data_IF_642191093164
#
_entry.id   IF_642191093164
#
_cell.length_a   1.000
_cell.length_b   1.000
_cell.length_c   1.000
_cell.angle_alpha   90.00
_cell.angle_beta   90.00
_cell.angle_gamma   90.00
#
_symmetry.space_group_name_H-M   'P 1'
#
loop_
_entity.id
_entity.type
_entity.pdbx_description
1 polymer ?
#
# COMPACT_ATOMS: atom_id res chain seq x y z
N UNK A 1 -7.70 -10.76 -9.76
CA UNK A 1 -7.99 -11.51 -11.20
C UNK A 1 -7.79 -11.36 -12.12
N UNK A 2 -8.02 -10.44 -12.83
CA UNK A 2 -7.88 -9.90 -14.37
C UNK A 2 -6.07 -9.65 -14.72
N UNK A 3 -5.59 -8.63 -13.40
CA UNK A 3 -4.26 -8.45 -14.17
C UNK A 3 -3.20 -9.68 -13.94
N UNK A 4 -3.38 -10.86 -12.77
CA UNK A 4 -2.79 -11.99 -13.23
C UNK A 4 -3.19 -12.76 -14.43
N UNK A 5 -4.26 -12.71 -14.63
CA UNK A 5 -4.65 -13.65 -15.77
C UNK A 5 -3.83 -12.62 -17.43
N UNK A 6 -4.23 -11.73 -17.53
CA UNK A 6 -3.24 -10.60 -18.07
C UNK A 6 -1.80 -11.15 -18.72
N UNK A 7 -1.33 -11.01 -17.36
CA UNK A 7 0.49 -11.43 -17.26
C UNK A 7 0.51 -12.99 -17.55
N UNK A 8 -0.22 -13.89 -16.87
CA UNK A 8 0.03 -15.11 -17.77
C UNK A 8 -0.25 -15.59 -19.24
N UNK A 9 -1.03 -14.74 -19.47
CA UNK A 9 -1.57 -15.11 -20.77
C UNK A 9 -0.73 -14.36 -21.73
N UNK A 10 0.46 -12.72 -21.35
CA UNK A 10 0.50 -12.18 -21.83
C UNK A 10 2.22 -13.19 -21.55
N UNK A 11 2.70 -13.53 -20.93
CA UNK A 11 3.95 -14.31 -20.78
C UNK A 11 3.61 -15.21 -21.43
N UNK A 12 2.62 -16.32 -21.47
CA UNK A 12 2.75 -17.69 -22.31
C UNK A 12 2.77 -17.27 -23.71
N UNK A 13 1.93 -16.52 -24.12
CA UNK A 13 1.36 -16.11 -25.71
C UNK A 13 3.08 -15.38 -25.92
N UNK A 14 3.72 -14.84 -25.62
CA UNK A 14 5.34 -14.46 -25.77
C UNK A 14 5.69 -15.65 -26.12
N UNK A 15 5.94 -16.35 -24.34
CA UNK A 15 7.25 -17.86 -24.66
C UNK A 15 6.76 -18.87 -25.52
N UNK A 16 5.37 -19.04 -26.12
CA UNK A 16 5.09 -19.76 -27.16
C UNK A 16 4.98 -19.06 -28.21
N UNK A 17 5.38 -18.09 -28.74
CA UNK A 17 5.10 -17.95 -29.98
C UNK A 17 3.88 -17.23 -30.88
N UNK A 18 3.07 -17.37 -29.69
CA UNK A 18 1.33 -16.84 -30.00
C UNK A 18 0.94 -15.57 -29.80
N UNK A 19 0.99 -14.95 -30.96
CA UNK A 19 -0.04 -13.79 -31.20
C UNK A 19 -1.15 -13.61 -30.80
N UNK A 20 -1.93 -14.43 -30.89
CA UNK A 20 -3.36 -14.44 -30.76
C UNK A 20 -3.33 -14.11 -29.36
N UNK A 21 -2.41 -15.38 -28.24
CA UNK A 21 -2.65 -15.11 -26.81
C UNK A 21 -2.36 -14.20 -26.34
N UNK A 22 -1.11 -13.74 -26.72
CA UNK A 22 -1.12 -12.30 -26.60
C UNK A 22 -1.90 -11.60 -25.91
N UNK A 23 -2.63 -11.00 -27.68
CA UNK A 23 -3.45 -10.19 -28.53
C UNK A 23 -4.88 -10.45 -26.96
N UNK A 24 -5.37 -11.69 -26.82
CA UNK A 24 -6.22 -11.82 -25.50
C UNK A 24 -5.40 -11.25 -24.05
N UNK A 25 -4.51 -11.68 -23.95
CA UNK A 25 -4.20 -11.08 -23.17
C UNK A 25 -4.09 -9.51 -22.66
N UNK A 26 -3.36 -8.66 -23.94
CA UNK A 26 -3.83 -7.50 -24.09
C UNK A 26 -5.18 -7.18 -23.93
N UNK A 27 -6.02 -7.38 -24.34
CA UNK A 27 -7.44 -7.00 -24.17
C UNK A 27 -8.11 -7.19 -22.70
N UNK A 28 -7.55 -8.39 -21.86
CA UNK A 28 -7.68 -8.39 -20.36
C UNK A 28 -6.89 -7.32 -19.69
N UNK A 29 -5.49 -6.97 -20.31
CA UNK A 29 -5.31 -6.06 -19.52
C UNK A 29 -6.18 -4.84 -19.81
N UNK A 30 -6.61 -4.36 -20.92
CA UNK A 30 -7.00 -2.97 -20.82
C UNK A 30 -8.05 -3.19 -20.26
N UNK A 31 -9.03 -4.33 -20.11
CA UNK A 31 -10.29 -4.70 -18.65
C UNK A 31 -9.48 -4.50 -17.32
N UNK A 32 -8.55 -4.57 -17.08
CA UNK A 32 -8.03 -4.68 -15.84
C UNK A 32 -7.81 -3.15 -15.32
N UNK A 33 -7.68 -2.02 -16.66
CA UNK A 33 -7.50 -0.63 -16.16
C UNK A 33 -8.71 0.06 -15.37
N UNK A 34 -10.58 -0.52 -15.88
CA UNK A 34 -11.34 -0.50 -15.62
C UNK A 34 -11.62 -0.78 -13.66
N UNK A 35 -10.69 -2.25 -13.33
CA UNK A 35 -10.60 -2.73 -12.11
C UNK A 35 -9.59 -1.63 -11.20
N UNK A 36 -8.91 -1.55 -11.57
CA UNK A 36 -7.50 -0.66 -10.68
C UNK A 36 -7.11 0.31 -12.29
N UNK A 37 -6.28 1.57 -11.58
CA UNK A 37 -6.15 1.92 -12.21
C UNK A 37 -4.87 2.07 -12.94
N UNK A 38 -3.98 1.11 -11.96
CA UNK A 38 -3.02 -0.11 -11.85
C UNK A 38 -3.12 -0.62 -13.44
N UNK A 39 -4.02 -0.63 -13.74
CA UNK A 39 -4.23 -1.74 -15.12
C UNK A 39 -3.13 -0.93 -16.21
N UNK A 40 -2.68 0.10 -16.87
CA UNK A 40 -1.88 0.43 -17.28
C UNK A 40 -0.79 -0.05 -17.62
N UNK A 41 0.18 -0.35 -15.88
CA UNK A 41 1.45 -1.10 -16.28
C UNK A 41 1.34 -2.74 -16.61
N UNK A 42 -0.26 -3.26 -16.89
CA UNK A 42 -0.03 -4.18 -17.41
C UNK A 42 0.53 -4.59 -19.28
N UNK A 43 0.44 -3.46 -19.72
CA UNK A 43 0.59 -2.83 -20.77
C UNK A 43 2.05 -2.42 -20.94
N UNK A 44 2.34 -1.57 -20.00
CA UNK A 44 3.32 -0.78 -20.45
C UNK A 44 4.50 -1.82 -19.83
N UNK A 45 4.80 -2.57 -18.91
CA UNK A 45 5.52 -3.19 -18.84
C UNK A 45 6.02 -4.35 -19.42
N UNK A 46 4.98 -5.15 -20.17
CA UNK A 46 5.55 -5.93 -21.17
C UNK A 46 6.18 -5.59 -22.49
N UNK A 47 5.68 -4.34 -22.96
CA UNK A 47 6.17 -3.51 -23.76
C UNK A 47 7.28 -3.49 -23.63
N UNK A 48 8.11 -2.43 -22.66
CA UNK A 48 9.48 -2.37 -22.52
C UNK A 48 9.89 -4.06 -22.45
N UNK A 49 9.92 -4.83 -21.94
CA UNK A 49 10.26 -6.45 -22.31
C UNK A 49 10.15 -6.97 -23.45
N UNK A 50 9.17 -6.71 -24.04
CA UNK A 50 8.97 -7.23 -26.09
C UNK A 50 10.09 -6.18 -26.82
N UNK A 51 10.20 -5.25 -26.08
CA UNK A 51 11.08 -4.16 -27.45
C UNK A 51 12.72 -4.72 -27.53
N UNK A 52 13.33 -5.00 -26.16
CA UNK A 52 14.23 -5.65 -26.29
C UNK A 52 14.55 -7.23 -26.56
N UNK A 53 13.56 -7.93 -26.40
CA UNK A 53 13.41 -9.41 -26.27
C UNK A 53 12.72 -9.72 -27.32
N UNK A 54 11.62 -9.24 -27.71
CA UNK A 54 10.73 -9.81 -29.22
C UNK A 54 10.09 -9.11 -29.66
N UNK A 55 10.72 -8.09 -30.41
CA UNK A 55 10.05 -6.66 -31.15
C UNK A 55 8.86 -7.08 -31.99
N UNK A 56 8.36 -8.71 -32.69
CA UNK A 56 7.25 -8.99 -33.80
C UNK A 56 5.96 -8.44 -32.43
N UNK A 57 5.81 -8.54 -30.60
CA UNK A 57 4.99 -8.46 -30.19
C UNK A 57 4.90 -6.95 -29.71
N UNK A 58 5.56 -6.15 -30.40
CA UNK A 58 5.11 -4.37 -29.93
C UNK A 58 3.94 -3.87 -30.90
N UNK A 59 3.66 -4.11 -31.78
CA UNK A 59 2.43 -3.45 -32.52
C UNK A 59 1.16 -3.75 -31.66
N UNK A 60 1.27 -5.26 -31.08
CA UNK A 60 0.27 -5.48 -30.38
C UNK A 60 0.09 -4.80 -29.09
N UNK A 61 1.23 -4.68 -28.22
CA UNK A 61 0.94 -3.89 -26.86
C UNK A 61 1.41 -2.49 -27.52
N UNK A 62 1.71 -1.62 -28.53
CA UNK A 62 1.45 -0.69 -29.10
C UNK A 62 0.09 0.01 -29.07
N UNK A 63 -1.25 -1.08 -30.11
CA UNK A 63 -2.19 -1.20 -30.22
C UNK A 63 -3.06 -0.99 -28.85
N UNK A 64 -2.88 -1.78 -28.26
CA UNK A 64 -3.62 -2.04 -26.59
C UNK A 64 -3.20 -0.51 -25.97
N UNK A 65 -2.05 -0.46 -25.67
CA UNK A 65 -1.37 1.02 -25.39
C UNK A 65 -2.45 2.34 -26.04
N UNK A 66 -2.15 2.53 -27.32
CA UNK A 66 -3.36 3.43 -28.24
C UNK A 66 -4.74 3.30 -27.47
N UNK A 67 -5.48 2.22 -27.62
CA UNK A 67 -6.71 2.06 -26.55
C UNK A 67 -7.04 2.41 -25.56
N UNK A 68 -5.81 2.75 -24.58
CA UNK A 68 -6.19 2.67 -23.45
C UNK A 68 -5.60 4.21 -23.23
N UNK A 69 -5.02 4.60 -23.95
CA UNK A 69 -4.66 6.38 -24.38
C UNK A 69 -5.91 7.18 -25.28
N UNK A 70 -6.87 6.58 -25.59
CA UNK A 70 -8.30 6.98 -26.30
C UNK A 70 -9.04 6.92 -25.40
N UNK A 71 -9.07 5.74 -24.47
CA UNK A 71 -9.96 5.83 -23.45
C UNK A 71 -9.79 7.04 -22.42
N UNK A 72 -8.76 7.06 -21.84
CA UNK A 72 -8.32 8.35 -21.30
C UNK A 72 -8.26 9.58 -21.42
N UNK A 73 -8.23 9.82 -23.15
CA UNK A 73 -8.18 10.96 -23.95
C UNK A 73 -9.81 11.62 -23.47
N UNK A 74 -10.80 10.84 -23.30
CA UNK A 74 -11.99 10.97 -23.98
C UNK A 74 -12.63 11.10 -22.28
N UNK A 75 -12.37 10.28 -21.74
CA UNK A 75 -12.65 10.23 -19.70
C UNK A 75 -11.13 10.15 -19.16
N UNK A 76 -10.36 11.65 -19.01
CA UNK A 76 -9.45 12.15 -18.15
C UNK A 76 -9.71 11.65 -16.29
N UNK A 77 -10.71 12.00 -16.22
CA UNK A 77 -11.06 11.67 -14.79
C UNK A 77 -11.39 10.18 -14.52
N UNK A 78 -10.92 9.01 -15.21
CA UNK A 78 -10.92 7.98 -14.90
C UNK A 78 -9.35 7.58 -14.41
N UNK A 79 -8.37 8.18 -14.98
CA UNK A 79 -6.98 7.73 -15.16
C UNK A 79 -6.87 8.45 -13.37
N UNK A 80 -6.47 7.35 -12.03
CA UNK A 80 -5.50 8.22 -11.26
C UNK A 80 -4.39 8.38 -11.75
N UNK A 81 -3.97 10.09 -11.17
CA UNK A 81 -2.23 10.48 -11.30
C UNK A 81 -2.39 11.14 -12.95
N UNK A 82 -4.45 11.54 -13.35
CA UNK A 82 -3.92 12.72 -14.47
C UNK A 82 -3.21 13.75 -13.58
N UNK A 83 -2.83 14.77 -14.77
CA UNK A 83 -2.21 15.90 -14.52
C UNK A 83 -2.89 16.85 -13.30
N UNK A 84 -4.29 16.95 -13.19
CA UNK A 84 -4.83 17.20 -12.16
C UNK A 84 -4.80 16.62 -10.96
N UNK A 85 -4.70 15.12 -10.83
CA UNK A 85 -4.37 14.71 -9.92
C UNK A 85 -2.98 14.70 -9.18
N UNK A 86 -1.84 14.64 -10.07
CA UNK A 86 -0.37 14.78 -9.76
C UNK A 86 -0.16 16.17 -9.29
N UNK A 87 -0.69 17.52 -9.94
CA UNK A 87 -0.78 19.23 -9.33
C UNK A 87 -1.32 18.96 -8.40
N UNK A 88 -2.55 18.59 -8.32
CA UNK A 88 -3.08 18.46 -7.06
C UNK A 88 -1.90 17.86 -5.40
N UNK A 89 -1.13 16.86 -5.75
CA UNK A 89 -0.40 16.12 -4.42
C UNK A 89 0.54 16.52 -4.62
N UNK A 90 1.84 17.31 -5.85
CA UNK A 90 3.01 17.50 -6.07
C UNK A 90 2.65 19.11 -5.97
N UNK A 91 1.86 20.01 -4.93
CA UNK A 91 1.92 21.35 -5.34
C UNK A 91 3.41 22.02 -5.24
N UNK A 92 4.53 21.02 -4.77
CA UNK A 92 5.93 21.88 -5.46
C UNK A 92 6.98 21.49 -6.75
N UNK A 93 5.62 20.56 -7.34
CA UNK A 93 6.36 20.28 -8.94
C UNK A 93 6.26 21.47 -9.85
N UNK A 94 5.20 22.18 -9.15
CA UNK A 94 4.90 23.29 -9.83
C UNK A 94 6.21 25.10 -9.10
N UNK A 95 6.34 24.30 -7.99
CA UNK A 95 7.63 25.31 -7.30
C UNK A 95 8.87 25.55 -7.86
N UNK A 96 9.43 26.18 -7.74
CA UNK A 96 10.67 26.76 -8.04
C UNK A 96 12.09 26.05 -7.34
N UNK A 97 11.68 25.70 -6.06
CA UNK A 97 12.34 25.18 -4.93
C UNK A 97 12.40 23.38 -5.31
N UNK A 98 11.53 22.68 -6.09
CA UNK A 98 11.68 21.71 -6.31
C UNK A 98 12.87 21.06 -7.51
N UNK A 99 14.15 20.62 -7.03
CA UNK A 99 15.04 20.29 -7.97
C UNK A 99 15.41 18.92 -7.89
N UNK A 100 16.47 18.94 -8.82
CA UNK A 100 16.76 17.40 -9.08
C UNK A 100 17.38 16.86 -7.44
N UNK A 101 18.12 17.06 -6.74
CA UNK A 101 18.40 16.41 -5.92
C UNK A 101 17.07 15.62 -4.73
N UNK A 102 15.92 16.45 -5.13
CA UNK A 102 14.50 16.81 -4.77
C UNK A 102 14.21 15.51 -5.13
N UNK A 103 14.36 15.24 -6.16
CA UNK A 103 13.54 14.39 -7.61
C UNK A 103 14.02 12.63 -6.47
N UNK A 104 15.93 12.80 -6.75
CA UNK A 104 16.46 11.67 -6.33
C UNK A 104 16.31 11.25 -5.27
N UNK A 105 15.95 11.63 -4.11
CA UNK A 105 15.74 11.74 -2.36
C UNK A 105 14.21 11.17 -2.40
N UNK A 106 13.23 11.70 -3.42
CA UNK A 106 12.09 11.14 -3.56
C UNK A 106 12.13 9.91 -4.07
N UNK A 107 12.69 9.74 -5.13
CA UNK A 107 12.81 8.77 -5.86
C UNK A 107 13.44 7.15 -4.94
N UNK A 108 14.22 7.63 -4.27
CA UNK A 108 15.23 6.77 -3.44
C UNK A 108 14.24 6.44 -2.47
N UNK A 109 13.19 7.56 -1.64
CA UNK A 109 12.57 7.02 -0.62
C UNK A 109 11.80 6.01 -0.99
N UNK A 110 10.83 6.12 -2.05
CA UNK A 110 9.86 5.67 -2.75
C UNK A 110 9.80 3.75 -2.80
N UNK A 111 11.52 4.01 -3.75
CA UNK A 111 11.83 2.50 -4.30
C UNK A 111 12.45 2.29 -2.54
N UNK A 112 12.86 2.27 -1.77
CA UNK A 112 13.65 1.86 -0.48
C UNK A 112 12.16 1.61 -0.25
N UNK A 113 11.06 2.26 0.15
CA UNK A 113 10.30 1.90 0.83
C UNK A 113 9.33 0.24 0.66
N UNK A 114 9.15 0.55 -1.11
CA UNK A 114 8.49 -0.72 -2.01
C UNK A 114 9.15 -1.86 -1.49
N UNK A 115 10.75 -1.56 -1.57
CA UNK A 115 11.21 -2.74 -1.52
C UNK A 115 10.72 -3.75 0.31
N UNK A 116 10.89 -2.56 0.95
CA UNK A 116 10.80 -3.17 2.29
C UNK A 116 9.38 -3.67 2.56
N UNK A 117 8.42 -2.82 1.89
CA UNK A 117 7.22 -3.43 2.33
C UNK A 117 6.69 -4.95 1.40
N UNK A 118 7.14 -4.77 0.12
CA UNK A 118 6.97 -5.75 -0.92
C UNK A 118 8.02 -7.04 0.13
N UNK A 119 9.07 -6.71 0.20
CA UNK A 119 9.77 -7.91 1.04
C UNK A 119 8.93 -8.59 2.37
N UNK A 120 8.22 -7.78 3.40
CA UNK A 120 7.11 -8.03 4.49
C UNK A 120 6.39 -8.74 3.98
N UNK A 121 5.40 -8.38 2.62
CA UNK A 121 3.88 -8.85 2.41
C UNK A 121 4.50 -9.92 1.54
N UNK A 122 5.46 -10.13 0.86
CA UNK A 122 5.61 -11.63 0.51
C UNK A 122 7.02 -12.73 1.31
N UNK A 123 6.94 -12.46 2.93
CA UNK A 123 7.94 -12.80 3.69
C UNK A 123 8.24 -14.21 3.70
N UNK A 124 6.78 -14.76 3.70
CA UNK A 124 6.62 -16.78 3.37
C UNK A 124 7.68 -17.00 1.77
N UNK A 125 8.01 -16.19 0.66
CA UNK A 125 8.45 -16.30 -0.55
C UNK A 125 9.85 -15.63 0.18
N UNK A 126 9.89 -14.98 0.64
CA UNK A 126 11.41 -14.18 0.80
C UNK A 126 12.39 -15.00 1.67
N UNK A 127 11.52 -14.87 3.34
CA UNK A 127 12.44 -15.58 4.18
C UNK A 127 13.17 -16.91 3.70
N UNK A 128 12.63 -18.29 2.88
CA UNK A 128 13.56 -19.08 2.11
C UNK A 128 14.73 -18.51 1.56
N UNK A 129 15.03 -17.61 0.95
CA UNK A 129 16.00 -17.07 -0.12
C UNK A 129 17.05 -17.24 0.99
N UNK A 130 17.18 -16.86 2.25
CA UNK A 130 18.18 -17.00 3.23
C UNK A 130 18.92 -18.06 2.89
N UNK A 131 18.54 -19.15 1.99
CA UNK A 131 19.13 -20.84 1.91
C UNK A 131 20.11 -20.60 0.55
N UNK A 132 19.84 -19.63 -0.07
CA UNK A 132 20.74 -19.04 -1.56
C UNK A 132 21.92 -18.93 -0.99
N UNK A 133 23.21 -18.61 -2.38
CA UNK A 133 24.34 -18.06 -1.76
C UNK A 133 24.54 -17.10 -2.56
N UNK A 134 24.48 -16.05 -1.75
CA UNK A 134 24.25 -14.71 -2.52
C UNK A 134 24.51 -13.48 -1.43
N UNK A 135 25.52 -13.57 -0.39
CA UNK A 135 26.24 -12.96 0.97
C UNK A 135 26.21 -11.74 0.54
N UNK A 136 27.38 -10.96 -0.40
CA UNK A 136 27.78 -10.09 -0.73
C UNK A 136 26.65 -9.40 -1.16
N UNK A 137 25.74 -9.64 -2.42
CA UNK A 137 25.03 -9.20 -3.12
C UNK A 137 23.50 -8.39 -2.26
N UNK A 138 23.33 -9.52 -1.13
CA UNK A 138 22.11 -9.35 -0.16
C UNK A 138 23.16 -8.08 0.77
N UNK A 139 24.36 -7.91 0.90
CA UNK A 139 24.67 -7.36 1.99
C UNK A 139 25.22 -6.05 1.49
N UNK A 140 25.23 -5.97 0.19
CA UNK A 140 25.29 -4.50 -0.81
C UNK A 140 24.35 -3.80 -0.72
N UNK A 141 23.48 -4.59 -0.95
CA UNK A 141 21.45 -4.08 -1.21
C UNK A 141 20.96 -3.65 0.37
N UNK A 142 21.47 -4.61 1.39
CA UNK A 142 21.18 -4.03 2.65
C UNK A 142 21.39 -2.98 3.30
N UNK A 143 23.05 -2.44 2.77
CA UNK A 143 23.96 -1.05 3.11
C UNK A 143 23.02 -0.02 2.59
N UNK A 144 22.73 0.12 1.41
CA UNK A 144 21.97 0.97 0.96
C UNK A 144 20.44 1.19 1.45
N UNK A 145 20.05 0.10 1.58
CA UNK A 145 18.72 0.26 2.56
C UNK A 145 18.97 0.89 3.75
N UNK A 146 19.70 0.17 4.24
CA UNK A 146 20.00 0.61 5.86
C UNK A 146 20.44 2.00 5.25
N UNK A 147 21.02 3.06 4.80
CA UNK A 147 21.21 4.25 4.78
C UNK A 147 20.26 4.90 5.06
N UNK A 148 18.92 4.44 4.29
CA UNK A 148 17.46 5.17 4.14
C UNK A 148 17.18 5.28 5.39
N UNK A 149 17.00 3.87 5.70
CA UNK A 149 16.52 3.60 7.21
C UNK A 149 16.62 3.71 8.40
N UNK A 150 18.22 4.00 8.29
CA UNK A 150 19.02 4.72 9.75
C UNK A 150 18.83 6.41 9.95
N UNK A 151 18.92 6.81 8.53
CA UNK A 151 18.12 8.35 8.65
C UNK A 151 16.79 8.54 9.17
N UNK A 152 15.94 7.66 8.53
CA UNK A 152 14.38 7.88 9.00
C UNK A 152 14.30 7.97 10.72
N UNK A 153 15.34 6.69 11.31
CA UNK A 153 15.25 6.43 12.57
C UNK A 153 16.09 7.51 12.87
N UNK A 154 17.12 8.36 13.04
CA UNK A 154 17.27 9.47 13.35
C UNK A 154 16.32 10.89 13.18
N UNK A 155 15.33 10.94 12.23
CA UNK A 155 14.34 11.82 12.34
C UNK A 155 13.28 11.75 13.30
N UNK A 156 13.33 10.14 14.12
CA UNK A 156 12.10 9.54 14.99
C UNK A 156 11.12 8.27 14.35
N UNK A 157 11.27 8.49 12.81
CA UNK A 157 10.84 8.03 12.06
C UNK A 157 11.13 6.45 12.14
N UNK A 158 10.13 5.78 12.66
CA UNK A 158 10.24 3.97 12.57
C UNK A 158 9.33 3.58 11.62
N UNK A 159 9.18 2.32 11.40
CA UNK A 159 8.51 1.24 11.07
C UNK A 159 7.38 0.70 11.78
N UNK A 160 6.07 1.05 12.56
CA UNK A 160 5.39 1.24 11.14
C UNK A 160 5.63 2.42 11.15
N UNK A 161 5.26 2.59 9.58
CA UNK A 161 5.38 4.17 9.67
C UNK A 161 3.78 4.87 9.96
N UNK A 162 3.80 5.96 10.43
CA UNK A 162 2.60 6.82 10.80
C UNK A 162 3.43 8.24 11.31
N UNK A 163 3.10 9.04 10.35
CA UNK A 163 3.85 10.64 10.39
C UNK A 163 2.91 11.67 9.29
N UNK A 164 2.09 12.48 9.72
CA UNK A 164 2.13 13.85 8.82
C UNK A 164 2.92 14.53 9.55
N UNK A 165 4.21 14.27 9.98
CA UNK A 165 5.18 15.05 10.80
C UNK A 165 6.22 15.42 9.78
N UNK A 166 6.81 14.29 8.73
CA UNK A 166 7.16 14.62 7.48
C UNK A 166 6.04 15.03 6.19
N UNK A 167 6.41 16.45 6.05
CA UNK A 167 5.92 16.83 4.56
C UNK A 167 5.86 16.07 3.61
N UNK A 168 6.86 15.13 3.77
CA UNK A 168 6.97 13.73 3.05
C UNK A 168 6.52 12.60 2.98
N UNK A 169 4.92 12.19 2.35
CA UNK A 169 4.71 11.12 1.41
C UNK A 169 4.14 9.91 2.54
N UNK A 170 4.19 9.90 3.53
CA UNK A 170 3.64 8.76 4.14
C UNK A 170 2.76 9.06 5.14
N UNK A 171 2.13 9.72 4.59
CA UNK A 171 0.62 10.59 4.84
C UNK A 171 0.01 9.32 5.66
N UNK A 172 -0.47 8.40 5.07
CA UNK A 172 -1.58 7.31 6.04
C UNK A 172 -0.79 6.29 6.25
N UNK A 173 0.53 5.96 6.52
CA UNK A 173 1.24 4.78 6.64
C UNK A 173 0.78 3.55 6.46
N UNK A 174 1.46 2.60 6.82
CA UNK A 174 1.07 1.19 6.75
C UNK A 174 0.50 0.09 7.41
N UNK A 175 -0.06 -1.35 6.83
CA UNK A 175 -1.08 -1.72 7.27
C UNK A 175 -0.21 -2.16 8.89
N UNK A 176 0.93 -2.27 9.08
CA UNK A 176 1.31 -2.16 10.49
C UNK A 176 1.50 -1.35 11.39
N UNK A 177 0.88 -0.49 11.53
CA UNK A 177 0.33 0.53 11.96
C UNK A 177 -0.45 -0.24 13.49
N UNK A 178 -0.10 0.40 14.33
CA UNK A 178 -0.27 -0.17 15.64
C UNK A 178 -0.63 -1.86 15.81
N UNK A 179 0.32 -2.80 15.07
CA UNK A 179 0.21 -4.00 15.33
C UNK A 179 -0.41 -4.27 14.15
N UNK A 180 -0.82 -3.92 13.04
CA UNK A 180 -1.54 -4.78 12.53
C UNK A 180 -2.92 -4.04 11.62
N UNK A 181 -3.02 -2.76 12.39
CA UNK A 181 -4.54 -2.61 11.85
C UNK A 181 -4.94 -1.60 10.40
N UNK A 182 -3.92 -1.33 10.17
CA UNK A 182 -3.52 -0.22 9.50
C UNK A 182 -3.98 0.59 9.98
N UNK A 183 -3.83 2.20 9.21
CA UNK A 183 -4.65 3.24 10.35
C UNK A 183 -5.45 3.31 10.59
N UNK A 184 -5.41 3.87 11.92
CA UNK A 184 -6.84 4.13 12.63
C UNK A 184 -7.72 5.65 12.13
N UNK A 185 -8.95 5.59 11.62
CA UNK A 185 -8.97 6.54 11.17
C UNK A 185 -10.24 7.68 11.56
N UNK A 186 -10.34 7.38 13.58
CA UNK A 186 -10.77 8.22 14.28
C UNK A 186 -9.72 9.26 14.27
N UNK A 187 -10.71 10.66 14.68
CA UNK A 187 -9.66 12.08 14.64
C UNK A 187 -8.84 12.02 15.51
N UNK A 188 -9.02 11.29 16.43
CA UNK A 188 -7.73 12.03 17.86
C UNK A 188 -6.28 11.10 17.45
N UNK A 189 -6.66 9.65 17.04
CA UNK A 189 -5.24 9.42 16.37
C UNK A 189 -4.79 9.66 15.05
N UNK A 190 -5.89 9.66 13.76
CA UNK A 190 -5.75 9.76 12.77
C UNK A 190 -5.24 11.36 12.43
N UNK A 191 -5.84 12.59 12.93
CA UNK A 191 -5.66 13.94 12.78
C UNK A 191 -4.84 14.48 13.78
N UNK A 192 -5.50 14.00 15.38
CA UNK A 192 -4.98 15.05 16.40
C UNK A 192 -2.95 13.92 16.54
N UNK A 193 -2.72 13.02 15.76
CA UNK A 193 -1.76 12.23 16.25
C UNK A 193 -1.51 11.72 17.26
N UNK A 194 -2.67 11.58 18.63
CA UNK A 194 -2.69 10.55 19.90
C UNK A 194 -2.30 9.03 19.53
N UNK A 195 -1.69 8.46 20.08
CA UNK A 195 -1.36 7.25 20.32
C UNK A 195 -2.68 6.44 20.05
N UNK A 196 -2.90 5.65 19.19
CA UNK A 196 -3.42 4.57 19.17
C UNK A 196 -3.59 3.92 20.65
N UNK A 197 -4.39 2.94 21.09
CA UNK A 197 -4.35 2.45 22.45
C UNK A 197 -3.34 1.40 22.55
N UNK A 198 -3.32 0.91 21.20
CA UNK A 198 -1.93 -0.71 21.57
C UNK A 198 -1.03 -0.50 20.11
N UNK A 199 -0.02 -0.08 20.55
CA UNK A 199 1.25 0.38 19.89
C UNK A 199 2.52 -0.77 20.60
N UNK A 200 3.18 -0.76 19.27
CA UNK A 200 4.04 -1.75 19.39
C UNK A 200 5.36 -0.69 20.75
N UNK A 201 6.04 -1.41 21.00
CA UNK A 201 7.27 -0.94 21.88
C UNK A 201 8.45 -0.44 20.96
N UNK A 202 8.88 0.40 21.44
CA UNK A 202 10.14 1.28 20.63
C UNK A 202 10.99 0.41 20.06
N UNK A 203 11.17 -0.87 20.99
CA UNK A 203 12.45 -2.45 20.39
C UNK A 203 11.08 -3.03 19.42
N UNK A 204 10.10 -3.25 19.17
CA UNK A 204 9.31 -3.96 18.16
C UNK A 204 8.95 -2.87 16.74
N UNK A 205 8.95 -1.90 17.10
CA UNK A 205 9.28 -0.80 16.04
C UNK A 205 10.81 -1.01 15.25
N UNK A 206 11.87 -1.18 16.27
CA UNK A 206 13.26 -0.98 15.64
C UNK A 206 13.27 -2.28 15.06
N UNK A 207 12.48 -3.58 15.26
CA UNK A 207 12.95 -5.01 15.17
C UNK A 207 11.89 -4.98 13.48
N UNK A 208 10.78 -4.43 13.48
CA UNK A 208 10.41 -4.50 12.12
C UNK A 208 10.64 -3.77 11.36
N UNK A 209 11.40 -2.47 11.80
CA UNK A 209 12.21 -1.74 10.96
C UNK A 209 13.38 -2.27 10.35
N UNK A 210 13.98 -2.92 11.05
CA UNK A 210 15.48 -4.03 10.46
C UNK A 210 15.26 -5.00 9.74
N UNK A 211 13.91 -5.84 9.87
CA UNK A 211 13.22 -6.51 9.56
C UNK A 211 12.82 -6.67 8.24
N UNK A 212 12.25 -5.72 7.98
CA UNK A 212 12.10 -4.94 6.82
C UNK A 212 12.97 -4.72 5.49
N UNK A 213 14.60 -4.74 5.89
CA UNK A 213 15.32 -4.63 5.47
C UNK A 213 15.88 -5.71 4.86
N UNK A 214 16.04 -6.39 5.76
CA UNK A 214 16.53 -7.47 5.53
C UNK A 214 15.72 -8.83 4.54
N UNK A 215 14.49 -8.31 5.31
CA UNK A 215 13.35 -8.35 3.84
C UNK A 215 13.52 -8.14 2.54
N UNK A 216 13.91 -6.52 2.63
CA UNK A 216 14.02 -5.97 1.16
C UNK A 216 15.41 -6.46 0.27
N UNK A 217 16.47 -6.28 1.10
CA UNK A 217 17.66 -7.05 0.96
C UNK A 217 17.65 -8.84 -0.30
N UNK A 218 16.90 -9.64 0.84
CA UNK A 218 16.87 -10.92 0.06
C UNK A 218 15.91 -10.78 -0.99
N UNK A 219 14.84 -9.79 -1.01
CA UNK A 219 13.87 -9.50 -1.98
C UNK A 219 15.09 -9.37 -3.52
N UNK A 220 15.28 -8.33 -3.53
CA UNK A 220 15.94 -7.74 -4.57
C UNK A 220 17.46 -8.04 -5.12
N UNK A 221 17.92 -9.07 -4.27
CA UNK A 221 19.56 -9.79 -4.61
C UNK A 221 18.85 -10.85 -5.38
N UNK A 222 17.91 -11.26 -5.20
CA UNK A 222 17.31 -12.48 -5.74
C UNK A 222 16.78 -12.69 -6.84
N UNK A 223 16.12 -11.50 -6.96
CA UNK A 223 15.07 -11.15 -8.62
C UNK A 223 15.73 -11.09 -9.62
N UNK A 224 17.28 -11.18 -9.40
CA UNK A 224 18.11 -11.44 -11.13
C UNK A 224 18.34 -12.74 -11.09
N UNK A 225 18.36 -13.36 -10.79
CA UNK A 225 18.78 -15.18 -10.73
C UNK A 225 18.58 -15.49 -11.86
N UNK A 226 17.27 -15.27 -12.65
CA UNK A 226 16.94 -15.74 -13.97
C UNK A 226 16.79 -14.90 -15.08
N UNK A 227 17.81 -15.47 -16.12
CA UNK A 227 17.55 -14.70 -17.10
C UNK A 227 16.07 -15.05 -18.30
N UNK A 228 15.51 -15.41 -17.31
CA UNK A 228 14.11 -16.00 -17.68
C UNK A 228 13.17 -14.75 -17.81
N UNK A 229 12.13 -14.87 -19.48
CA UNK A 229 10.96 -14.15 -19.98
C UNK A 229 10.14 -14.11 -18.70
N UNK A 230 9.70 -14.80 -17.91
CA UNK A 230 8.53 -14.49 -16.93
C UNK A 230 9.72 -13.62 -15.40
N UNK A 231 10.56 -13.84 -15.01
CA UNK A 231 11.47 -13.02 -14.63
C UNK A 231 11.45 -11.40 -14.71
N UNK A 232 11.54 -11.17 -16.30
CA UNK A 232 11.95 -10.16 -16.98
C UNK A 232 10.71 -9.68 -16.48
N UNK A 233 9.52 -9.80 -17.10
CA UNK A 233 8.62 -9.35 -16.72
C UNK A 233 7.74 -9.17 -15.37
N UNK A 234 8.17 -9.61 -14.75
CA UNK A 234 7.76 -9.74 -13.46
C UNK A 234 8.35 -8.49 -12.76
N UNK A 235 9.58 -8.23 -13.14
CA UNK A 235 10.69 -7.29 -12.97
C UNK A 235 10.29 -6.34 -13.11
N UNK A 236 9.71 -6.02 -14.76
CA UNK A 236 9.68 -5.10 -15.67
C UNK A 236 8.26 -4.34 -14.71
N UNK A 237 7.24 -5.24 -14.37
CA UNK A 237 5.91 -4.89 -13.62
C UNK A 237 6.06 -4.71 -12.22
N UNK A 238 6.93 -4.80 -11.59
CA UNK A 238 7.40 -4.20 -10.62
C UNK A 238 8.08 -2.81 -10.92
N UNK A 239 8.87 -2.55 -11.44
CA UNK A 239 9.69 -1.27 -11.23
C UNK A 239 9.12 -0.37 -12.28
N UNK A 240 8.06 -0.66 -13.40
CA UNK A 240 7.09 0.10 -13.86
C UNK A 240 5.56 0.51 -12.45
N UNK A 241 5.67 -0.38 -12.11
CA UNK A 241 4.59 -0.14 -10.91
C UNK A 241 4.98 0.77 -9.86
N UNK A 242 6.78 0.14 -9.30
CA UNK A 242 6.99 1.71 -8.12
C UNK A 242 7.05 2.68 -8.84
N UNK A 243 7.21 2.98 -10.56
CA UNK A 243 7.83 4.25 -11.02
C UNK A 243 6.30 4.97 -11.35
N UNK A 244 5.23 4.44 -11.51
CA UNK A 244 3.65 4.73 -11.39
C UNK A 244 3.74 5.08 -9.67
N UNK A 245 3.97 4.81 -8.65
CA UNK A 245 4.48 5.13 -7.66
C UNK A 245 4.77 6.01 -7.25
N UNK A 246 5.81 6.96 -7.78
CA UNK A 246 6.83 8.26 -7.75
C UNK A 246 5.76 9.32 -8.38
N UNK A 247 4.90 8.59 -8.93
CA UNK A 247 4.13 9.44 -9.66
C UNK A 247 2.81 9.54 -9.24
N UNK A 248 2.01 9.05 -8.07
CA UNK A 248 1.07 9.04 -7.16
C UNK A 248 1.30 9.35 -6.14
N UNK A 249 1.31 10.88 -5.70
CA UNK A 249 1.31 11.69 -4.57
C UNK A 249 1.00 10.97 -3.78
N UNK A 250 -0.33 9.61 -3.41
CA UNK A 250 -0.28 9.12 -2.27
C UNK A 250 0.27 7.65 -2.16
N UNK A 251 1.00 7.64 -1.63
CA UNK A 251 1.42 6.35 -1.09
C UNK A 251 0.64 5.82 0.08
N UNK A 252 0.20 4.39 -0.20
CA UNK A 252 -0.37 3.51 0.71
C UNK A 252 0.20 2.21 0.57
N UNK A 253 0.89 1.55 1.27
CA UNK A 253 1.50 0.31 1.45
C UNK A 253 0.77 -1.04 0.63
N UNK A 254 -0.69 -0.99 0.50
CA UNK A 254 -1.42 -1.95 -0.40
C UNK A 254 -1.02 -1.42 -1.74
N UNK A 255 -0.38 -0.38 -2.32
CA UNK A 255 0.19 -0.05 -3.54
C UNK A 255 1.33 -0.67 -3.62
N UNK A 256 2.18 -0.96 -2.75
CA UNK A 256 3.23 -1.58 -3.14
C UNK A 256 3.15 -3.02 -3.67
N UNK A 257 2.40 -3.82 -3.05
CA UNK A 257 1.56 -4.90 -3.12
C UNK A 257 0.72 -5.34 -4.75
N UNK A 258 0.27 -3.93 -5.18
CA UNK A 258 -0.15 -4.02 -6.31
C UNK A 258 0.70 -3.53 -7.47
N UNK A 259 2.43 -2.99 -6.69
CA UNK A 259 3.27 -2.44 -7.82
C UNK A 259 4.01 -3.61 -7.69
N UNK A 260 3.94 -5.04 -7.28
CA UNK A 260 4.84 -6.48 -7.33
C UNK A 260 4.37 -7.29 -6.83
N UNK A 261 2.87 -7.81 -7.24
CA UNK A 261 2.18 -8.99 -7.31
C UNK A 261 2.60 -9.84 -8.05
N UNK A 262 3.19 -9.31 -9.33
CA UNK A 262 3.91 -10.70 -10.29
C UNK A 262 5.10 -10.82 -9.66
N UNK A 263 5.74 -10.49 -8.35
CA UNK A 263 7.04 -10.94 -7.84
C UNK A 263 6.51 -12.38 -7.27
N UNK A 264 5.17 -12.02 -6.31
CA UNK A 264 5.01 -13.10 -5.84
C UNK A 264 4.88 -14.35 -6.68
N UNK A 265 4.43 -14.35 -8.17
CA UNK A 265 4.12 -15.76 -8.77
C UNK A 265 5.76 -15.99 -8.89
N UNK A 266 6.87 -15.20 -9.36
CA UNK A 266 7.94 -15.93 -9.93
C UNK A 266 9.08 -15.91 -8.70
N UNK A 267 8.38 -15.54 -7.29
CA UNK A 267 9.52 -16.07 -6.34
C UNK A 267 9.80 -17.45 -6.28
N UNK A 268 8.60 -18.13 -6.04
CA UNK A 268 8.29 -19.64 -5.92
C UNK A 268 9.23 -20.27 -6.67
N UNK A 269 9.89 -19.73 -7.86
CA UNK A 269 10.65 -20.67 -8.67
C UNK A 269 11.90 -20.52 -8.64
N UNK A 270 12.18 -20.11 -7.38
CA UNK A 270 13.71 -19.85 -7.31
C UNK A 270 14.00 -19.87 -5.44
N UNK A 271 12.93 -20.58 -5.04
CA UNK A 271 13.20 -20.82 -3.96
C UNK A 271 13.90 -22.35 -3.72
N UNK A 272 14.85 -22.70 -3.20
CA UNK A 272 15.31 -24.05 -3.04
C UNK A 272 14.59 -25.06 -2.30
N UNK A 273 13.84 -25.41 -2.91
CA UNK A 273 12.71 -26.51 -1.97
C UNK A 273 12.82 -27.64 -2.14
N UNK A 274 14.16 -27.95 -2.66
CA UNK A 274 14.91 -29.51 -2.36
C UNK A 274 15.33 -29.24 -1.17
N UNK A 275 15.62 -28.26 -0.24
CA UNK A 275 15.85 -28.49 1.04
C UNK A 275 15.36 -27.67 2.13
N UNK A 276 15.24 -29.03 2.85
CA UNK A 276 14.05 -28.84 3.93
C UNK A 276 14.03 -28.11 4.98
N UNK A 277 15.44 -27.20 5.15
CA UNK A 277 15.52 -25.68 6.08
C UNK A 277 14.20 -24.22 4.92
N UNK A 278 14.75 -24.70 4.06
CA UNK A 278 13.60 -23.64 3.31
C UNK A 278 12.26 -23.76 3.28
N UNK A 279 11.81 -25.16 3.14
CA UNK A 279 10.65 -25.35 3.31
C UNK A 279 10.07 -25.06 4.27
N UNK A 280 10.60 -25.50 5.61
CA UNK A 280 9.84 -25.63 6.90
C UNK A 280 9.95 -24.07 7.27
N UNK A 281 10.67 -23.52 6.95
CA UNK A 281 10.70 -21.83 7.03
C UNK A 281 9.80 -20.77 6.58
N UNK A 282 9.25 -21.24 5.07
CA UNK A 282 8.37 -20.80 4.37
C UNK A 282 6.94 -20.85 5.07
N UNK A 283 7.04 -22.48 5.42
CA UNK A 283 5.51 -22.71 6.02
C UNK A 283 5.41 -22.06 7.31
N UNK A 284 6.62 -22.44 8.09
CA UNK A 284 6.23 -21.56 9.37
C UNK A 284 6.32 -19.76 9.57
N UNK A 285 6.65 -19.29 8.50
CA UNK A 285 6.70 -17.78 8.10
C UNK A 285 5.32 -18.13 7.71
N UNK A 286 4.65 -18.38 7.03
CA UNK A 286 3.06 -18.59 6.21
C UNK A 286 1.99 -18.67 7.47
N UNK A 287 2.53 -19.71 8.41
CA UNK A 287 1.56 -19.54 9.44
C UNK A 287 1.36 -18.49 10.29
N UNK A 288 2.79 -17.87 10.76
CA UNK A 288 2.80 -16.62 11.56
C UNK A 288 2.16 -15.27 10.57
N UNK A 289 2.60 -15.20 9.58
CA UNK A 289 1.74 -14.32 8.22
C UNK A 289 0.28 -14.44 8.91
N UNK A 290 -0.69 -15.95 8.66
CA UNK A 290 -2.05 -16.10 8.59
C UNK A 290 -2.58 -15.95 10.10
N UNK A 291 -1.76 -16.33 11.24
CA UNK A 291 -2.38 -15.82 11.89
C UNK A 291 -1.60 -13.99 12.09
N UNK A 292 -1.00 -13.57 12.47
CA UNK A 292 -1.17 -12.17 12.42
C UNK A 292 -2.40 -11.80 11.88
N UNK A 293 -2.48 -11.65 10.27
CA UNK A 293 -3.18 -11.44 9.75
C UNK A 293 -4.87 -11.10 10.02
N UNK A 294 -4.88 -12.51 10.40
CA UNK A 294 -6.33 -13.06 11.16
C UNK A 294 -6.88 -12.03 12.18
N UNK A 295 -5.58 -12.19 13.12
CA UNK A 295 -5.70 -11.14 14.31
C UNK A 295 -6.08 -9.81 14.55
N UNK A 296 -5.46 -9.20 13.49
CA UNK A 296 -5.43 -8.06 12.81
C UNK A 296 -6.80 -7.44 12.53
N UNK A 297 -7.27 -8.47 11.26
CA UNK A 297 -8.50 -8.41 10.58
C UNK A 297 -9.71 -8.39 11.55
N UNK A 298 -9.80 -9.47 12.52
CA UNK A 298 -10.79 -9.27 13.68
C UNK A 298 -10.53 -8.24 14.63
N UNK A 299 -9.53 -7.67 14.97
CA UNK A 299 -9.14 -6.30 15.61
C UNK A 299 -9.84 -5.41 15.04
N UNK A 300 -9.42 -5.42 13.81
CA UNK A 300 -9.86 -3.81 12.69
C UNK A 300 -11.62 -3.79 12.98
N UNK A 301 -12.38 -5.27 13.04
CA UNK A 301 -13.83 -5.49 12.83
C UNK A 301 -14.20 -5.25 14.20
N UNK A 302 -13.47 -5.56 15.36
CA UNK A 302 -14.26 -5.50 16.69
C UNK A 302 -14.53 -3.78 17.12
N UNK A 303 -13.15 -2.89 16.52
CA UNK A 303 -13.52 -1.78 17.09
C UNK A 303 -14.43 -0.78 16.19
N UNK A 304 -14.22 -1.34 14.63
CA UNK A 304 -15.46 -0.80 13.81
C UNK A 304 -16.62 -1.21 14.21
N UNK A 305 -16.75 -2.08 14.91
CA UNK A 305 -18.35 -2.14 15.20
C UNK A 305 -18.50 -1.49 16.58
N UNK A 306 -17.64 -1.62 17.33
CA UNK A 306 -18.07 0.01 18.53
C UNK A 306 -17.96 0.90 17.69
N UNK A 307 -17.14 1.28 16.99
CA UNK A 307 -17.72 2.52 16.40
C UNK A 307 -19.04 3.22 15.81
N UNK A 308 -19.22 1.91 15.13
CA UNK A 308 -20.51 1.95 14.44
C UNK A 308 -22.04 1.99 15.37
N UNK A 309 -21.64 1.22 16.51
CA UNK A 309 -22.54 0.82 18.17
C UNK A 309 -22.84 2.32 18.33
N UNK A 310 -21.73 3.21 18.53
CA UNK A 310 -21.38 4.74 18.91
C UNK A 310 -22.27 5.93 18.35
N UNK A 311 -21.55 5.55 17.27
CA UNK A 311 -22.43 6.20 15.82
C UNK A 311 -24.13 6.32 16.39
N UNK A 312 -24.48 4.82 16.06
CA UNK A 312 -26.14 4.89 15.95
C UNK A 312 -26.71 4.77 17.21
N UNK A 313 -26.01 4.83 18.45
CA UNK A 313 -26.44 5.24 19.72
C UNK A 313 -27.02 7.15 19.81
N UNK A 314 -25.74 7.53 18.84
CA UNK A 314 -26.46 9.09 18.79
C UNK A 314 -27.39 9.29 18.51
N UNK A 315 -27.54 8.34 16.48
CA UNK A 315 -28.65 8.65 15.56
C UNK A 315 -29.96 8.27 16.38
N UNK A 316 -29.96 7.31 17.32
CA UNK A 316 -31.55 6.99 18.01
C UNK A 316 -31.00 7.72 18.88
N UNK A 317 -31.06 8.35 19.48
CA UNK A 317 -30.71 9.64 20.34
C UNK A 317 -31.33 10.72 19.81
N UNK A 318 -31.57 11.22 18.48
CA UNK A 318 -31.87 12.06 17.82
C UNK A 318 -30.99 13.11 17.01
N UNK A 319 -29.75 12.83 17.25
CA UNK A 319 -28.49 13.64 16.75
C UNK A 319 -28.56 13.40 15.34
N UNK A 320 -28.35 14.56 14.37
CA UNK A 320 -28.32 14.73 13.22
C UNK A 320 -26.76 14.13 13.15
N UNK A 321 -26.60 13.57 11.53
CA UNK A 321 -25.40 13.03 11.23
C UNK A 321 -24.28 14.61 11.37
N UNK A 322 -24.64 15.35 10.79
CA UNK A 322 -23.81 16.50 10.43
C UNK A 322 -23.56 16.83 11.87
N UNK A 323 -23.88 16.42 12.93
CA UNK A 323 -23.36 17.03 14.76
C UNK A 323 -22.24 16.02 15.30
N UNK A 324 -21.98 14.76 14.51
CA UNK A 324 -21.12 14.09 14.35
C UNK A 324 -19.98 13.92 13.36
N UNK A 325 -18.75 13.56 14.45
CA UNK A 325 -17.76 13.44 14.02
C UNK A 325 -17.60 11.77 13.92
N UNK A 326 -18.14 10.77 12.87
CA UNK A 326 -17.72 9.29 13.29
C UNK A 326 -16.54 8.93 12.28
N UNK A 327 -15.37 9.89 12.27
CA UNK A 327 -14.57 9.08 11.50
C UNK A 327 -14.62 9.17 10.53
N UNK A 328 -14.02 8.29 9.75
CA UNK A 328 -13.76 8.54 7.91
C UNK A 328 -14.66 8.01 7.73
N UNK A 329 -14.99 6.25 7.81
CA UNK A 329 -16.54 5.66 7.18
C UNK A 329 -17.78 6.20 7.33
N UNK A 330 -17.82 6.90 8.60
CA UNK A 330 -19.67 6.87 8.38
C UNK A 330 -19.94 8.37 7.84
N UNK A 331 -18.65 9.44 7.64
CA UNK A 331 -18.64 10.72 7.21
C UNK A 331 -19.12 10.43 5.40
N UNK A 332 -17.96 9.17 5.19
CA UNK A 332 -17.66 8.92 3.63
C UNK A 332 -19.10 8.56 3.31
N UNK A 333 -20.04 7.51 4.28
CA UNK A 333 -20.94 7.38 3.55
C UNK A 333 -22.31 7.88 3.73
N UNK A 334 -22.49 8.68 4.96
CA UNK A 334 -23.42 9.51 4.91
C UNK A 334 -23.22 10.62 4.21
N UNK A 335 -22.31 11.50 4.37
CA UNK A 335 -22.16 13.32 4.13
C UNK A 335 -21.37 13.12 2.73
N UNK A 336 -20.45 12.17 2.46
CA UNK A 336 -19.79 12.18 1.00
C UNK A 336 -20.21 11.49 -0.32
N UNK A 337 -20.58 10.42 -0.05
CA UNK A 337 -21.35 9.38 -1.07
C UNK A 337 -21.89 10.01 -2.03
N UNK A 338 -23.05 10.96 -2.16
CA UNK A 338 -23.38 11.72 -3.33
C UNK A 338 -22.79 12.92 -3.56
N UNK A 339 -21.74 13.23 -3.25
CA UNK A 339 -20.89 14.39 -3.58
C UNK A 339 -19.99 14.02 -4.85
N UNK A 340 -20.03 15.00 -5.75
CA UNK A 340 -18.72 14.72 -6.98
C UNK A 340 -17.69 15.35 -5.69
N UNK A 341 -16.01 14.72 -6.74
CA UNK A 341 -14.94 14.91 -6.21
C UNK A 341 -14.45 15.66 -5.49
N UNK A 342 -14.95 17.46 -6.00
CA UNK A 342 -14.42 18.28 -5.49
C UNK A 342 -15.21 19.16 -4.24
N UNK A 343 -16.53 18.55 -4.39
CA UNK A 343 -17.13 18.71 -2.81
C UNK A 343 -16.60 17.86 -1.87
N UNK A 344 -16.27 16.87 -2.35
CA UNK A 344 -15.81 15.82 -0.87
C UNK A 344 -14.40 16.20 -0.75
N UNK A 345 -13.74 16.74 -1.73
CA UNK A 345 -12.28 17.08 -1.31
C UNK A 345 -12.88 18.64 -0.56
N UNK A 346 -13.21 19.59 -0.76
CA UNK A 346 -13.84 20.67 0.07
C UNK A 346 -14.54 20.21 1.48
N UNK A 347 -15.28 19.48 1.59
CA UNK A 347 -16.17 18.86 2.58
C UNK A 347 -15.02 18.01 3.99
N UNK A 348 -13.74 17.76 3.07
CA UNK A 348 -13.01 16.53 4.38
C UNK A 348 -11.95 17.84 4.45
N UNK A 349 -11.23 18.95 4.03
CA UNK A 349 -10.59 19.92 3.96
C UNK A 349 -11.32 20.68 5.20
N UNK A 350 -12.27 21.11 5.46
CA UNK A 350 -13.12 22.11 5.65
C UNK A 350 -14.29 21.68 6.55
N UNK A 351 -13.92 20.66 7.74
CA UNK A 351 -14.66 20.28 8.61
C UNK A 351 -15.24 21.17 9.68
N UNK A 352 -16.89 21.74 9.42
CA UNK A 352 -16.84 21.80 10.63
C UNK A 352 -16.97 21.68 11.78
N UNK A 353 -16.47 22.41 13.18
CA UNK A 353 -16.91 21.43 14.46
C UNK A 353 -17.75 20.91 14.95
N UNK A 354 -17.89 19.57 15.34
CA UNK A 354 -19.21 18.57 15.71
C UNK A 354 -19.12 19.20 17.16
N UNK A 355 -20.68 18.30 17.43
CA UNK A 355 -21.18 18.21 18.56
C UNK A 355 -20.49 17.11 19.59
N UNK A 356 -20.71 16.51 18.58
CA UNK A 356 -19.91 14.79 19.25
C UNK A 356 -19.15 14.20 18.43
N UNK A 357 -18.12 13.71 18.85
CA UNK A 357 -16.86 12.69 18.19
C UNK A 357 -16.61 11.73 19.13
N UNK A 358 -16.77 10.83 18.43
CA UNK A 358 -16.12 8.83 18.41
C UNK A 358 -14.58 9.23 18.13
N UNK A 359 -14.03 8.55 19.31
CA UNK A 359 -12.44 8.46 19.38
C UNK A 359 -12.24 7.34 20.09
N UNK A 360 -10.92 7.23 19.94
CA UNK A 360 -10.36 5.91 21.03
C UNK A 360 -9.92 6.24 22.75
N UNK A 361 -9.74 7.69 22.73
CA UNK A 361 -9.51 8.52 24.09
C UNK A 361 -10.16 9.24 24.20
N UNK A 362 -10.19 9.88 25.32
CA UNK A 362 -10.95 11.07 25.98
C UNK A 362 -10.10 12.51 25.41
N UNK A 363 -11.04 12.93 25.04
CA UNK A 363 -10.61 14.48 24.07
C UNK A 363 -10.04 15.76 25.41
N UNK A 364 -9.38 16.67 25.07
CA UNK A 364 -9.25 18.25 25.94
C UNK A 364 -10.44 18.85 25.43
N UNK A 365 -10.92 19.54 26.57
CA UNK A 365 -12.01 20.41 26.13
C UNK A 365 -13.64 19.38 25.93
N UNK A 366 -13.69 18.41 26.15
CA UNK A 366 -14.80 17.65 25.79
C UNK A 366 -15.04 16.79 27.15
N UNK A 367 -16.62 16.31 27.60
CA UNK A 367 -17.07 15.61 28.55
C UNK A 367 -17.16 14.05 27.82
N UNK A 368 -16.51 13.31 28.40
CA UNK A 368 -16.90 11.87 28.08
C UNK A 368 -18.64 11.69 28.66
N UNK A 369 -19.14 10.60 26.99
CA UNK A 369 -20.56 10.70 27.34
C UNK A 369 -20.87 9.42 27.53
N UNK A 370 -20.15 8.39 26.65
CA UNK A 370 -20.70 7.18 26.96
C UNK A 370 -19.30 6.08 26.49
N UNK A 371 -18.72 5.02 26.08
CA UNK A 371 -17.82 3.99 26.42
C UNK A 371 -18.66 2.47 25.28
N UNK A 372 -17.59 1.89 24.44
CA UNK A 372 -18.07 1.27 23.31
C UNK A 372 -16.88 0.21 23.86
N UNK A 373 -16.64 -0.77 24.75
CA UNK A 373 -15.49 -2.16 25.00
C UNK A 373 -15.35 -2.35 23.47
N UNK A 374 -14.31 -2.50 22.85
CA UNK A 374 -13.75 -3.59 22.00
C UNK A 374 -12.75 -4.50 22.52
N UNK A 375 -12.06 -5.72 22.03
CA UNK A 375 -11.32 -6.65 22.13
C UNK A 375 -10.56 -7.22 20.96
N UNK A 376 -9.28 -7.10 20.96
CA UNK A 376 -8.35 -7.48 19.45
C UNK A 376 -7.58 -8.80 20.25
N UNK A 377 -7.14 -9.00 19.28
CA UNK A 377 -6.00 -10.09 19.45
C UNK A 377 -6.41 -11.51 20.44
N UNK A 378 -7.66 -11.96 20.25
CA UNK A 378 -8.65 -12.86 21.48
C UNK A 378 -8.22 -12.26 22.91
N UNK A 379 -8.79 -11.35 23.02
CA UNK A 379 -8.96 -10.65 24.18
C UNK A 379 -7.35 -10.08 25.01
N UNK A 380 -6.52 -10.17 24.40
CA UNK A 380 -5.40 -9.90 24.44
C UNK A 380 -4.81 -8.14 24.81
N UNK A 381 -5.97 -7.26 23.49
CA UNK A 381 -5.95 -6.48 23.86
C UNK A 381 -7.42 -5.77 24.25
N UNK A 382 -7.56 -4.63 24.63
CA UNK A 382 -8.65 -4.26 25.38
C UNK A 382 -8.65 -2.91 25.76
N UNK A 383 -9.93 -2.17 24.91
CA UNK A 383 -9.77 -1.30 24.12
C UNK A 383 -10.88 -0.27 24.03
N UNK A 384 -11.30 0.93 24.55
CA UNK A 384 -12.56 1.83 24.40
C UNK A 384 -12.80 2.19 23.15
N UNK A 385 -13.89 2.63 22.31
CA UNK A 385 -14.54 3.72 21.69
C UNK A 385 -15.19 4.65 22.46
N UNK A 386 -14.95 5.55 22.41
CA UNK A 386 -15.43 7.28 23.38
C UNK A 386 -16.54 7.70 22.07
N UNK A 387 -17.57 8.21 23.20
CA UNK A 387 -18.31 9.25 22.78
C UNK A 387 -17.77 10.49 23.55
N UNK A 388 -17.16 11.68 22.43
CA UNK A 388 -17.09 12.85 23.96
C UNK A 388 -17.96 13.97 22.94
N UNK A 389 -18.33 14.91 24.00
CA UNK A 389 -19.16 15.81 23.72
C UNK A 389 -18.64 17.39 23.96
N UNK A 390 -18.86 18.24 23.14
CA UNK A 390 -17.88 19.61 23.24
C UNK A 390 -18.97 20.23 24.69
N UNK A 391 -17.48 20.84 25.56
CA UNK A 391 -18.23 21.77 26.14
C UNK A 391 -18.92 22.81 26.18
#
# INVERSE_FOLDING_TARGET
CASAVAFLLIWRGIASENAVLTAVGCCVAVVSCFVRQTGVINIVAPLIVVFFVRKRFVPIFIGAGAVIALIFFIRPEWLSGSPAEFASHYKVWHEVSFRVPDMITLAYHYVVFNFQNVGLFFLPLVAPLIFLRRRWQEIAIAIVLLFRVQHLLNLGVAMPYFAFKSQEDILQGNVFIDFGLGPPTLIDVWSLQRPYPFHLTHAGDLIVTYLSVIAGALLVANLFRRGNLLFALAIALAATGTAALLGSGFYSDRYSLDSAWSIGIALPLIIPWEKRAARTTAVIVLIAVAIFGTLSVREYFAWNRARWEAYNSLRAGGAPVTAIDGGSEPTNLYEVSKMNRDEARKRTMFRPPRTYVITFGPMLGHVVVARFPFEGWFGLHRGDVFIVKRQ
#
